data_IF_708256271770
#
_entry.id   IF_708256271770
#
_cell.length_a   1.000
_cell.length_b   1.000
_cell.length_c   1.000
_cell.angle_alpha   90.00
_cell.angle_beta   90.00
_cell.angle_gamma   90.00
#
_symmetry.space_group_name_H-M   'P 1'
#
loop_
_entity.id
_entity.type
_entity.pdbx_description
1 polymer ?
#
# COMPACT_ATOMS: atom_id res chain seq x y z
N UNK A 1 -21.77 17.71 8.32
CA UNK A 1 -20.94 17.50 6.85
C UNK A 1 -20.36 16.14 7.33
N UNK A 2 -20.66 15.48 6.20
CA UNK A 2 -20.65 13.82 5.78
C UNK A 2 -19.11 13.57 6.09
N UNK A 3 -18.44 12.76 6.97
CA UNK A 3 -16.74 12.42 7.41
C UNK A 3 -16.47 11.79 6.41
N UNK A 4 -15.06 12.10 6.04
CA UNK A 4 -14.56 11.59 4.36
C UNK A 4 -13.03 10.88 5.33
N UNK A 5 -13.43 9.39 5.20
CA UNK A 5 -12.43 8.31 5.86
C UNK A 5 -11.68 8.04 4.30
N UNK A 6 -10.17 7.54 4.97
CA UNK A 6 -9.24 7.31 4.11
C UNK A 6 -8.93 5.87 4.86
N UNK A 7 -8.97 4.88 4.71
CA UNK A 7 -8.16 4.03 4.79
C UNK A 7 -7.24 3.03 3.90
N UNK A 8 -5.67 2.83 4.39
CA UNK A 8 -4.71 2.64 3.51
C UNK A 8 -4.11 0.93 3.95
N UNK A 9 -4.60 -0.02 2.88
CA UNK A 9 -4.27 -1.59 3.18
C UNK A 9 -2.78 -1.51 2.51
N UNK A 10 -2.22 -1.92 3.36
CA UNK A 10 -0.34 -2.17 3.05
C UNK A 10 -0.17 -3.52 1.98
N UNK A 11 1.00 -3.20 1.61
CA UNK A 11 1.17 -4.01 0.57
C UNK A 11 1.89 -5.30 0.96
N UNK A 12 2.43 -6.43 1.04
CA UNK A 12 3.39 -7.73 1.15
C UNK A 12 4.42 -6.82 2.04
N UNK A 13 5.34 -8.04 2.28
CA UNK A 13 6.60 -7.74 3.37
C UNK A 13 6.04 -7.09 4.77
N UNK A 14 7.40 -7.43 5.98
CA UNK A 14 7.77 -6.66 6.83
C UNK A 14 7.52 -5.17 7.10
N UNK A 15 6.99 -4.86 8.11
CA UNK A 15 6.28 -3.07 7.97
C UNK A 15 6.81 -2.78 9.41
N UNK A 16 7.08 -1.23 9.37
CA UNK A 16 7.77 -1.07 10.95
C UNK A 16 6.10 -0.85 11.84
N UNK A 17 6.41 -0.70 12.78
CA UNK A 17 5.18 -1.03 13.51
C UNK A 17 3.64 0.19 13.28
N UNK A 18 2.91 -0.09 13.70
CA UNK A 18 1.56 0.26 13.07
C UNK A 18 1.94 1.62 13.13
N UNK A 19 2.30 2.57 14.40
CA UNK A 19 1.92 3.92 14.53
C UNK A 19 3.39 4.51 13.48
N UNK A 20 4.46 4.08 13.47
CA UNK A 20 5.68 4.61 12.79
C UNK A 20 5.50 4.59 11.58
N UNK A 21 4.99 3.34 10.91
CA UNK A 21 4.31 2.78 9.45
C UNK A 21 3.26 4.38 9.17
N UNK A 22 2.41 4.70 10.10
CA UNK A 22 1.38 5.17 9.62
C UNK A 22 1.69 6.75 9.35
N UNK A 23 2.63 7.57 10.56
CA UNK A 23 3.21 8.36 10.29
C UNK A 23 3.79 8.67 8.80
N UNK A 24 5.01 8.08 9.31
CA UNK A 24 5.85 7.56 7.76
C UNK A 24 4.89 8.39 6.20
N UNK A 25 3.95 7.20 6.59
CA UNK A 25 2.88 7.23 5.17
C UNK A 25 2.17 8.94 5.33
N UNK A 26 1.88 9.19 6.08
CA UNK A 26 0.96 10.50 6.57
C UNK A 26 1.57 11.98 6.13
N UNK A 27 3.29 11.60 6.38
CA UNK A 27 4.20 12.60 6.14
C UNK A 27 4.25 12.71 4.69
N UNK A 28 4.50 11.35 3.77
CA UNK A 28 4.68 11.87 2.22
C UNK A 28 3.21 11.77 1.82
N UNK A 29 1.62 11.33 2.32
CA UNK A 29 1.02 12.27 1.32
C UNK A 29 0.73 13.35 1.36
N UNK A 30 0.99 13.70 3.07
CA UNK A 30 0.81 15.45 2.82
C UNK A 30 1.71 16.35 1.99
N UNK A 31 2.87 16.04 1.78
CA UNK A 31 3.66 16.79 0.79
C UNK A 31 2.97 16.54 -0.98
N UNK A 32 2.37 15.06 -1.09
CA UNK A 32 1.90 14.47 -2.09
C UNK A 32 0.51 15.69 -2.79
N UNK A 33 0.00 15.87 -1.27
CA UNK A 33 -1.11 16.62 -1.25
C UNK A 33 -0.94 18.19 -1.81
N UNK A 34 0.02 18.86 -0.86
CA UNK A 34 0.98 19.80 -1.08
C UNK A 34 1.44 20.39 -2.44
N UNK A 35 1.59 19.68 -2.72
CA UNK A 35 2.04 19.83 -4.15
C UNK A 35 1.37 19.56 -5.36
N UNK A 36 0.14 18.66 -5.44
CA UNK A 36 -0.96 18.54 -6.03
C UNK A 36 -1.91 19.74 -5.75
N UNK A 37 -2.64 20.23 -4.93
CA UNK A 37 -3.53 21.54 -4.74
C UNK A 37 -2.23 22.42 -3.65
N UNK A 38 -1.43 23.56 -4.35
CA UNK A 38 -0.77 24.71 -3.37
C UNK A 38 -1.87 25.83 -3.37
N UNK A 39 -2.01 25.68 -2.36
CA UNK A 39 -3.63 26.53 -1.72
C UNK A 39 -4.49 26.08 -1.00
N UNK A 40 -4.83 24.50 -0.99
CA UNK A 40 -5.61 24.17 0.30
C UNK A 40 -5.38 24.12 1.20
N UNK A 41 -5.58 24.43 2.19
CA UNK A 41 -5.01 24.47 3.75
C UNK A 41 -6.35 23.67 4.49
N UNK A 42 -7.75 23.75 4.20
CA UNK A 42 -8.86 22.83 4.80
C UNK A 42 -8.48 21.31 4.14
N UNK A 43 -7.78 20.79 3.26
CA UNK A 43 -7.66 19.75 2.94
C UNK A 43 -6.55 18.93 3.55
N UNK A 44 -5.50 19.77 4.37
CA UNK A 44 -4.15 18.99 5.34
C UNK A 44 -4.39 19.00 6.49
N UNK A 45 -5.09 20.08 7.05
CA UNK A 45 -5.67 20.02 8.50
C UNK A 45 -6.13 19.44 9.16
N UNK A 46 -7.44 18.62 8.58
CA UNK A 46 -8.05 17.74 9.10
C UNK A 46 -7.41 16.28 8.44
N UNK A 47 -6.73 15.65 7.73
CA UNK A 47 -6.68 14.69 6.83
C UNK A 47 -5.71 13.99 8.20
N UNK A 48 -4.81 13.95 9.15
CA UNK A 48 -4.55 13.06 9.78
C UNK A 48 -5.38 12.45 10.68
N UNK A 49 -7.07 13.02 11.14
CA UNK A 49 -7.95 12.65 12.09
C UNK A 49 -8.71 11.56 11.18
N UNK A 50 -8.60 11.54 9.54
CA UNK A 50 -9.42 10.79 8.42
C UNK A 50 -8.53 9.59 7.90
N UNK A 51 -7.27 9.98 8.54
CA UNK A 51 -6.27 8.66 7.58
C UNK A 51 -6.27 7.75 8.77
N UNK A 52 -6.31 6.18 8.39
CA UNK A 52 -6.39 4.89 9.08
C UNK A 52 -5.29 3.89 8.23
N UNK A 53 -4.56 3.27 8.69
CA UNK A 53 -4.09 2.18 8.38
C UNK A 53 -4.13 0.92 8.73
N UNK A 54 -4.76 0.59 7.82
CA UNK A 54 -5.20 -1.07 8.19
C UNK A 54 -3.37 -1.78 8.02
N UNK A 55 -2.96 -1.94 9.01
CA UNK A 55 -2.09 -2.88 9.45
C UNK A 55 -1.79 -4.41 9.63
N UNK A 56 -1.76 -4.95 9.03
CA UNK A 56 -2.24 -6.34 8.69
C UNK A 56 -0.68 -6.87 8.82
N UNK A 57 0.06 -6.09 8.35
CA UNK A 57 1.32 -7.04 8.33
C UNK A 57 2.20 -7.79 9.36
N UNK A 58 2.00 -7.45 10.87
CA UNK A 58 2.50 -8.12 11.69
C UNK A 58 1.53 -9.45 12.24
N UNK A 59 0.19 -9.78 11.53
CA UNK A 59 -0.12 -10.84 11.76
C UNK A 59 0.13 -11.68 10.87
N UNK A 60 0.66 -11.52 8.97
CA UNK A 60 1.27 -12.09 8.91
C UNK A 60 2.84 -12.62 8.44
N UNK A 61 3.72 -11.88 8.76
CA UNK A 61 5.71 -11.74 9.44
C UNK A 61 5.04 -11.45 11.10
N UNK A 62 6.39 -12.92 11.06
CA UNK A 62 6.91 -12.59 12.76
C UNK A 62 7.84 -11.57 12.60
N UNK A 63 8.27 -10.65 12.14
CA UNK A 63 8.83 -9.64 11.99
C UNK A 63 8.84 -8.52 11.92
N UNK A 64 9.18 -7.45 12.55
CA UNK A 64 9.30 -5.76 12.12
C UNK A 64 9.68 -5.23 11.70
N UNK A 65 9.98 -4.40 10.60
CA UNK A 65 11.11 -3.62 9.28
C UNK A 65 11.44 -2.69 10.71
N UNK A 66 12.33 -2.21 10.79
CA UNK A 66 13.19 -0.65 11.12
C UNK A 66 13.10 0.09 10.42
N UNK A 67 12.02 1.11 10.67
CA UNK A 67 11.58 1.97 9.94
C UNK A 67 12.46 2.89 9.94
N UNK A 68 13.06 3.14 10.53
CA UNK A 68 14.37 4.33 10.47
C UNK A 68 15.30 4.30 9.57
N UNK A 69 15.41 2.81 8.97
CA UNK A 69 15.95 3.06 7.23
C UNK A 69 15.51 3.80 6.56
N UNK A 70 13.91 3.91 6.58
CA UNK A 70 13.52 4.50 5.39
C UNK A 70 13.51 6.22 5.80
N UNK A 71 13.77 6.29 6.61
CA UNK A 71 13.35 7.79 6.89
C UNK A 71 14.84 8.48 5.91
N UNK A 72 16.07 8.54 5.78
CA UNK A 72 16.72 9.54 4.90
C UNK A 72 16.02 9.59 3.24
N UNK A 73 15.81 8.52 3.21
CA UNK A 73 15.19 8.10 1.05
C UNK A 73 14.27 8.96 1.53
N UNK A 74 12.92 8.65 2.56
CA UNK A 74 11.65 9.53 2.74
C UNK A 74 12.05 11.06 2.67
N UNK A 75 13.11 11.41 3.20
CA UNK A 75 13.48 13.06 3.26
C UNK A 75 13.89 13.32 2.53
N UNK A 76 14.87 12.52 1.68
CA UNK A 76 15.44 12.92 -0.02
C UNK A 76 14.35 12.99 -0.83
N UNK A 77 13.30 11.60 -0.83
CA UNK A 77 12.25 12.08 -1.70
C UNK A 77 11.16 13.28 -0.99
N UNK A 78 10.81 13.73 -0.38
CA UNK A 78 9.85 15.41 -0.19
C UNK A 78 10.62 16.40 -0.42
N UNK A 79 12.28 16.18 0.05
CA UNK A 79 13.09 17.44 -0.43
C UNK A 79 13.48 17.64 -1.55
N UNK A 80 12.84 16.70 -2.92
CA UNK A 80 12.68 16.43 -4.25
C UNK A 80 11.71 17.51 -5.02
N UNK A 81 11.85 18.19 -5.98
CA UNK A 81 11.45 19.22 -6.46
C UNK A 81 10.70 18.72 -7.57
N UNK A 82 10.72 17.41 -8.11
CA UNK A 82 10.18 16.27 -9.34
C UNK A 82 11.17 15.17 -9.50
N UNK A 83 10.47 14.59 -10.77
CA UNK A 83 11.55 13.66 -10.56
C UNK A 83 12.64 14.14 -11.76
N UNK A 84 13.78 13.36 -11.33
CA UNK A 84 14.96 13.69 -11.70
C UNK A 84 15.25 13.73 -13.19
N UNK A 85 16.12 13.89 -14.28
CA UNK A 85 16.20 13.34 -15.68
C UNK A 85 16.84 12.32 -15.87
N UNK A 86 16.84 11.62 -14.73
CA UNK A 86 17.20 9.98 -14.68
C UNK A 86 16.54 9.38 -14.22
N UNK A 87 15.30 9.44 -13.43
CA UNK A 87 14.11 9.56 -12.97
C UNK A 87 13.13 9.35 -14.32
N UNK A 88 13.13 9.99 -15.06
CA UNK A 88 12.43 10.32 -16.76
C UNK A 88 12.98 9.22 -17.33
N UNK A 89 14.46 8.88 -17.62
CA UNK A 89 15.04 8.11 -18.87
C UNK A 89 14.77 6.64 -18.07
N UNK A 90 14.48 6.38 -16.82
CA UNK A 90 14.61 5.26 -16.29
C UNK A 90 13.12 4.80 -16.70
N UNK A 91 12.45 5.71 -16.25
CA UNK A 91 10.74 5.37 -16.42
C UNK A 91 10.04 5.02 -18.31
N UNK A 92 11.07 5.38 -19.08
CA UNK A 92 11.23 5.13 -20.70
C UNK A 92 12.38 4.27 -21.00
N UNK A 93 13.14 3.55 -19.86
CA UNK A 93 13.74 2.74 -20.36
C UNK A 93 13.24 1.25 -20.88
N UNK A 94 13.66 0.68 -22.03
CA UNK A 94 13.15 -0.29 -23.00
C UNK A 94 12.81 -1.70 -22.03
N UNK A 95 13.85 -2.10 -21.05
CA UNK A 95 13.41 -2.95 -20.34
C UNK A 95 12.46 -2.79 -19.16
N UNK A 96 12.08 -1.98 -18.78
CA UNK A 96 10.95 -1.67 -17.87
C UNK A 96 9.71 -1.73 -19.14
N UNK A 97 9.59 -1.28 -20.44
CA UNK A 97 8.60 -1.21 -21.02
C UNK A 97 8.42 -3.44 -21.42
N UNK A 98 9.46 -3.98 -21.37
CA UNK A 98 9.56 -5.18 -21.69
C UNK A 98 8.96 -5.79 -20.39
N UNK A 99 9.29 -5.90 -19.23
CA UNK A 99 8.58 -5.74 -18.01
C UNK A 99 7.34 -6.03 -17.79
N UNK A 100 6.81 -4.92 -18.27
CA UNK A 100 5.19 -4.81 -18.06
C UNK A 100 4.77 -5.95 -19.32
N UNK A 101 5.25 -5.63 -20.50
CA UNK A 101 4.96 -6.63 -21.19
C UNK A 101 4.69 -8.10 -20.99
N UNK A 102 5.49 -8.37 -20.27
CA UNK A 102 6.05 -9.77 -20.00
C UNK A 102 4.66 -9.93 -18.44
N UNK A 103 4.43 -9.30 -17.32
CA UNK A 103 3.61 -8.99 -16.80
C UNK A 103 2.04 -8.99 -17.54
N UNK A 104 1.57 -8.71 -18.64
CA UNK A 104 0.28 -8.36 -19.26
C UNK A 104 0.58 -10.01 -19.79
N UNK A 105 1.37 -10.39 -20.31
CA UNK A 105 1.30 -12.08 -20.87
C UNK A 105 1.31 -13.16 -19.64
N UNK A 106 1.53 -13.09 -18.46
CA UNK A 106 1.41 -13.04 -17.63
C UNK A 106 0.57 -13.02 -16.37
N UNK A 107 -0.83 -12.03 -16.88
CA UNK A 107 -1.92 -11.80 -16.23
C UNK A 107 -2.66 -12.96 -16.99
N UNK A 108 -2.60 -13.24 -18.49
CA UNK A 108 -2.88 -14.33 -19.80
C UNK A 108 -3.01 -15.37 -19.50
N UNK A 109 -1.57 -15.43 -19.13
CA UNK A 109 -0.80 -16.81 -19.15
C UNK A 109 -0.80 -17.35 -17.50
N UNK A 110 -1.32 -17.71 -16.82
CA UNK A 110 -0.90 -17.42 -15.33
C UNK A 110 0.44 -18.47 -15.10
N UNK A 111 0.59 -19.48 -15.81
CA UNK A 111 1.88 -20.09 -15.45
C UNK A 111 3.05 -19.87 -15.54
N UNK A 112 2.50 -19.04 -16.89
CA UNK A 112 4.23 -18.34 -16.89
C UNK A 112 4.85 -17.79 -16.18
N UNK A 113 3.83 -17.45 -14.99
CA UNK A 113 4.07 -16.77 -13.89
C UNK A 113 5.48 -17.66 -13.42
N UNK A 114 5.34 -18.45 -13.14
CA UNK A 114 6.73 -19.34 -12.42
C UNK A 114 7.65 -19.18 -13.15
N UNK A 115 8.36 -18.27 -14.26
CA UNK A 115 9.50 -18.73 -14.86
C UNK A 115 9.63 -17.58 -15.34
N UNK A 116 9.05 -16.24 -15.00
CA UNK A 116 9.36 -14.75 -14.70
C UNK A 116 10.67 -14.84 -13.88
N UNK A 117 11.58 -14.05 -14.07
CA UNK A 117 12.94 -13.24 -12.81
C UNK A 117 12.65 -12.30 -12.62
N UNK A 118 13.19 -12.44 -11.69
CA UNK A 118 12.82 -11.34 -10.10
C UNK A 118 11.89 -12.15 -8.89
N UNK A 119 11.32 -11.03 -8.48
CA UNK A 119 10.77 -11.53 -7.13
C UNK A 119 9.72 -11.93 -7.85
N UNK A 120 8.82 -12.19 -8.82
CA UNK A 120 7.29 -12.74 -9.60
C UNK A 120 6.99 -14.37 -8.33
N UNK A 121 7.83 -14.95 -8.62
CA UNK A 121 7.87 -16.26 -7.56
C UNK A 121 7.53 -16.22 -6.68
N UNK A 122 7.91 -15.41 -5.32
CA UNK A 122 8.14 -15.08 -4.40
C UNK A 122 6.85 -14.77 -4.06
N UNK A 123 6.11 -13.62 -4.73
CA UNK A 123 5.10 -13.14 -4.47
C UNK A 123 3.52 -13.71 -4.65
N UNK A 124 3.98 -14.68 -5.53
CA UNK A 124 2.95 -15.82 -5.62
C UNK A 124 2.91 -16.74 -4.75
N UNK A 125 4.23 -17.14 -4.01
CA UNK A 125 4.31 -18.00 -2.49
C UNK A 125 3.54 -17.34 -1.62
N UNK A 126 3.67 -16.24 -2.16
CA UNK A 126 3.10 -15.19 -0.34
C UNK A 126 1.69 -15.08 -0.19
N UNK A 127 1.17 -14.65 -2.19
CA UNK A 127 -0.69 -15.20 -2.10
C UNK A 127 -0.96 -16.68 -2.24
N UNK A 128 -0.69 -17.21 -2.67
CA UNK A 128 -0.75 -18.90 -2.05
C UNK A 128 -1.30 -18.95 -0.47
N UNK A 129 -0.10 -18.63 -0.02
CA UNK A 129 -0.02 -19.04 1.55
C UNK A 129 -1.35 -18.00 2.00
N UNK A 130 -1.54 -16.86 1.48
CA UNK A 130 -2.97 -16.38 2.17
C UNK A 130 -3.94 -17.07 1.78
N UNK A 131 -4.53 -17.13 -0.07
CA UNK A 131 -5.44 -18.32 0.08
C UNK A 131 -5.04 -19.24 0.72
N UNK A 132 -3.95 -20.09 1.03
CA UNK A 132 -4.34 -21.43 1.86
C UNK A 132 -5.02 -21.06 2.90
N UNK A 133 -5.03 -19.99 3.28
CA UNK A 133 -5.59 -19.72 5.06
C UNK A 133 -5.36 -20.41 6.07
N UNK A 134 -3.97 -20.94 6.11
CA UNK A 134 -3.54 -21.96 7.41
C UNK A 134 -3.59 -21.19 8.44
N UNK A 135 -4.13 -21.55 9.30
CA UNK A 135 -4.10 -21.07 10.95
C UNK A 135 -5.27 -19.68 10.94
N UNK A 136 -6.33 -19.99 9.80
CA UNK A 136 -6.86 -18.52 9.20
C UNK A 136 -6.55 -17.42 9.33
N UNK A 137 -5.16 -17.40 8.93
CA UNK A 137 -4.85 -15.79 9.00
C UNK A 137 -5.40 -15.02 7.84
N UNK A 138 -5.88 -15.28 6.97
CA UNK A 138 -6.42 -14.53 6.00
C UNK A 138 -8.10 -13.78 6.75
N UNK A 139 -8.68 -14.59 7.27
CA UNK A 139 -9.62 -14.55 8.14
C UNK A 139 -9.25 -13.49 9.00
N UNK A 140 -8.28 -13.58 9.96
CA UNK A 140 -7.92 -12.90 10.89
C UNK A 140 -7.62 -11.17 10.14
N UNK A 141 -6.83 -11.23 8.95
CA UNK A 141 -6.32 -10.15 8.56
C UNK A 141 -7.76 -9.13 7.84
N UNK A 142 -8.89 -10.20 7.23
CA UNK A 142 -10.03 -9.53 6.84
C UNK A 142 -10.85 -8.97 8.02
N UNK A 143 -10.93 -9.48 9.47
CA UNK A 143 -11.88 -8.71 10.40
C UNK A 143 -11.20 -7.95 11.12
N UNK A 144 -9.59 -7.88 10.83
CA UNK A 144 -8.65 -6.64 11.23
C UNK A 144 -9.25 -5.60 10.42
N UNK A 145 -9.17 -5.55 8.92
CA UNK A 145 -9.91 -4.21 7.92
C UNK A 145 -11.39 -4.17 8.39
N UNK A 146 -12.21 -5.04 8.29
CA UNK A 146 -13.68 -5.11 9.29
C UNK A 146 -13.83 -4.11 10.06
N UNK A 147 -12.89 -4.66 11.20
CA UNK A 147 -13.54 -3.82 12.00
C UNK A 147 -13.04 -2.23 11.92
N UNK A 148 -11.72 -1.63 11.41
CA UNK A 148 -11.51 -0.05 11.13
C UNK A 148 -12.67 0.18 10.38
N UNK A 149 -13.47 -0.54 9.66
CA UNK A 149 -14.32 0.10 8.58
C UNK A 149 -15.78 0.07 9.25
N UNK A 150 -16.09 -0.95 9.50
CA UNK A 150 -17.58 -0.95 10.09
C UNK A 150 -18.36 0.53 10.85
N UNK A 151 -17.81 0.58 11.91
CA UNK A 151 -18.04 1.77 12.58
C UNK A 151 -18.03 2.63 11.72
N UNK A 152 -17.41 3.13 10.62
CA UNK A 152 -17.24 4.40 9.67
C UNK A 152 -19.06 4.14 8.91
N UNK A 153 -18.88 2.97 8.47
CA UNK A 153 -20.41 2.46 7.27
C UNK A 153 -21.36 2.33 8.26
N UNK A 154 -21.69 2.22 9.87
CA UNK A 154 -22.56 2.31 10.57
C UNK A 154 -23.05 3.83 10.76
N UNK A 155 -22.23 4.45 11.13
CA UNK A 155 -22.01 5.83 10.83
C UNK A 155 -22.54 6.95 9.89
N UNK A 156 -22.86 6.10 8.75
CA UNK A 156 -22.74 6.91 7.34
C UNK A 156 -21.73 7.76 6.73
N UNK A 157 -20.71 7.63 7.45
CA UNK A 157 -19.57 8.20 6.70
C UNK A 157 -18.85 7.40 5.11
N UNK A 158 -18.74 8.30 4.84
CA UNK A 158 -17.78 8.18 3.39
C UNK A 158 -16.51 7.55 3.57
N UNK A 159 -16.08 6.47 3.43
CA UNK A 159 -14.96 5.73 3.49
C UNK A 159 -14.18 5.47 1.57
N UNK A 160 -12.93 5.73 1.88
CA UNK A 160 -12.04 5.69 0.60
C UNK A 160 -11.16 4.37 0.90
N UNK A 161 -11.10 3.05 0.01
CA UNK A 161 -9.95 2.09 0.59
C UNK A 161 -9.07 2.40 -0.55
N UNK A 162 -8.10 2.49 0.18
CA UNK A 162 -6.69 2.80 -0.75
C UNK A 162 -5.82 1.32 -0.43
N UNK A 163 -6.23 0.49 -1.64
CA UNK A 163 -5.32 -1.01 -1.30
C UNK A 163 -3.90 -0.76 -2.11
N UNK A 164 -3.00 -1.20 -2.19
CA UNK A 164 -1.45 -1.78 -2.56
C UNK A 164 -0.49 -2.79 -2.63
N UNK A 165 -0.79 -3.12 -3.63
CA UNK A 165 -0.08 -4.61 -3.96
C UNK A 165 -1.02 -5.63 -3.61
N UNK A 166 -0.76 -6.41 -2.37
CA UNK A 166 -1.25 -7.55 -1.44
C UNK A 166 -2.42 -6.83 -1.05
N UNK A 167 -2.55 -6.18 -0.96
CA UNK A 167 -3.85 -4.68 -0.03
C UNK A 167 -4.59 -4.68 -0.74
N UNK A 168 -4.38 -4.94 -1.92
CA UNK A 168 -5.53 -4.83 -3.31
C UNK A 168 -6.60 -5.76 -2.84
N UNK A 169 -5.98 -6.94 -2.78
CA UNK A 169 -6.37 -8.12 -2.89
C UNK A 169 -7.09 -8.54 -1.43
N UNK A 170 -6.35 -8.23 -0.13
CA UNK A 170 -7.10 -8.00 1.09
C UNK A 170 -8.33 -7.52 1.37
N UNK A 171 -7.98 -6.26 0.48
CA UNK A 171 -9.30 -5.08 0.72
C UNK A 171 -10.58 -5.50 -0.29
N UNK A 172 -10.20 -6.26 -1.64
CA UNK A 172 -11.56 -6.93 -2.20
C UNK A 172 -12.29 -8.07 -1.67
N UNK A 173 -11.04 -8.92 -1.24
CA UNK A 173 -11.59 -10.19 -0.32
C UNK A 173 -12.32 -9.61 0.96
N UNK A 174 -12.31 -8.60 1.34
CA UNK A 174 -13.05 -8.54 2.54
C UNK A 174 -14.71 -7.54 2.09
N UNK A 175 -15.10 -7.26 1.05
CA UNK A 175 -16.13 -7.10 0.74
C UNK A 175 -16.77 -7.86 -0.09
#
# INVERSE_FOLDING_TARGET
MVDRNIIFVPGKNPKPPAKQHRDMLLRCLREGLRRAEPGSKDGLDNFDKHFKLAAWNHLYYKTEKDGNRDLPWIDALINRHGPSDEDIREAHAWHRQLDRMLYAVADRFPFIIRFLPGPAPATVNELSRYFENKHNIAYHIREQLKKIIRPMLDSNERVLVIGHSMGSIIAYDAF
#
